data_IF_681678586371
#
_entry.id   IF_681678586371
#
_cell.length_a   1.000
_cell.length_b   1.000
_cell.length_c   1.000
_cell.angle_alpha   90.00
_cell.angle_beta   90.00
_cell.angle_gamma   90.00
#
_symmetry.space_group_name_H-M   'P 1'
#
loop_
_entity.id
_entity.type
_entity.pdbx_description
1 polymer ?
#
# COMPACT_ATOMS: atom_id res chain seq x y z
N UNK A 1 -42.70 6.18 47.85
CA UNK A 1 -41.46 5.31 47.10
C UNK A 1 -41.54 6.01 45.25
N UNK A 2 -40.20 6.42 45.25
CA UNK A 2 -39.96 6.87 44.11
C UNK A 2 -39.21 5.89 43.65
N UNK A 3 -39.75 5.32 41.96
CA UNK A 3 -39.46 4.12 41.17
C UNK A 3 -38.14 4.88 40.42
N UNK A 4 -36.63 4.43 40.05
CA UNK A 4 -35.58 5.11 40.21
C UNK A 4 -35.47 4.63 38.23
N UNK A 5 -35.52 5.55 37.55
CA UNK A 5 -35.60 5.46 35.93
C UNK A 5 -33.76 5.39 36.27
N UNK A 6 -33.83 3.96 35.53
CA UNK A 6 -33.06 3.45 35.26
C UNK A 6 -32.70 4.15 33.83
N UNK A 7 -31.51 5.01 33.39
CA UNK A 7 -30.86 5.30 32.16
C UNK A 7 -30.26 3.92 31.49
N UNK A 8 -30.00 3.10 30.54
CA UNK A 8 -29.47 2.03 29.93
C UNK A 8 -28.55 3.57 28.84
N UNK A 9 -27.36 3.72 29.21
CA UNK A 9 -26.92 4.15 28.44
C UNK A 9 -26.08 3.06 27.43
N UNK A 10 -26.97 2.76 26.36
CA UNK A 10 -26.34 1.68 25.01
C UNK A 10 -26.01 2.56 24.03
N UNK A 11 -24.82 3.35 24.50
CA UNK A 11 -23.67 3.93 23.55
C UNK A 11 -22.82 2.64 22.98
N UNK A 12 -22.97 1.96 21.77
CA UNK A 12 -22.67 1.15 21.07
C UNK A 12 -21.43 1.35 21.35
N UNK A 13 -20.47 0.23 21.75
CA UNK A 13 -18.48 0.25 21.65
C UNK A 13 -18.34 0.35 20.62
N UNK A 14 -18.04 1.59 20.31
CA UNK A 14 -16.80 2.12 18.91
C UNK A 14 -15.25 1.54 19.09
N UNK A 15 -15.01 0.25 18.81
CA UNK A 15 -13.35 -0.54 18.88
C UNK A 15 -12.97 0.29 17.91
N UNK A 16 -11.57 0.90 18.04
CA UNK A 16 -10.86 0.77 17.12
C UNK A 16 -9.62 -0.39 16.68
N UNK A 17 -9.24 -0.88 16.02
CA UNK A 17 -8.23 -1.53 15.45
C UNK A 17 -6.97 -1.48 15.09
N UNK A 18 -5.75 -1.02 15.05
CA UNK A 18 -5.12 -0.06 14.68
C UNK A 18 -4.34 -0.71 13.80
N UNK A 19 -3.38 -0.85 13.04
CA UNK A 19 -1.87 -1.35 12.65
C UNK A 19 -0.95 -0.65 11.87
N UNK A 20 -0.29 -1.11 12.55
CA UNK A 20 1.14 -0.09 11.33
C UNK A 20 1.05 -0.50 9.93
N UNK A 21 0.89 0.50 9.31
CA UNK A 21 0.60 0.34 7.63
C UNK A 21 1.83 -0.10 6.97
N UNK A 22 2.20 1.48 7.43
CA UNK A 22 3.95 1.52 7.12
C UNK A 22 4.85 1.93 8.31
N UNK A 23 5.98 1.15 8.32
CA UNK A 23 6.72 1.52 9.36
C UNK A 23 8.26 1.63 8.78
N UNK A 24 8.76 2.64 8.11
CA UNK A 24 10.12 3.03 7.91
C UNK A 24 10.78 3.56 8.70
N UNK A 25 12.36 3.09 8.27
CA UNK A 25 13.28 3.55 9.52
C UNK A 25 13.90 5.30 8.85
N UNK A 26 13.66 5.20 7.32
CA UNK A 26 14.23 6.22 6.67
C UNK A 26 13.18 6.47 5.06
N UNK A 27 12.93 7.40 4.42
CA UNK A 27 12.56 7.33 3.19
C UNK A 27 13.66 8.45 2.48
N UNK A 28 14.66 7.84 1.23
CA UNK A 28 15.48 8.62 1.06
C UNK A 28 15.03 10.27 0.06
N UNK A 29 15.72 10.93 -0.26
CA UNK A 29 15.73 12.38 -0.26
C UNK A 29 14.69 11.86 -2.06
N UNK A 30 13.67 12.73 -2.53
CA UNK A 30 12.63 12.72 -3.59
C UNK A 30 12.61 10.95 -3.59
N UNK A 31 12.27 10.02 -2.76
CA UNK A 31 11.89 8.63 -2.87
C UNK A 31 10.28 8.61 -2.22
N UNK A 32 9.89 7.94 -2.79
CA UNK A 32 8.56 7.44 -2.61
C UNK A 32 8.65 5.80 -2.28
N UNK A 33 7.44 5.15 -1.41
CA UNK A 33 7.34 4.37 -1.06
C UNK A 33 6.73 3.45 -2.20
N UNK A 34 7.33 1.71 -2.09
CA UNK A 34 6.58 0.68 -3.17
C UNK A 34 5.03 0.55 -2.48
N UNK A 35 4.32 -0.44 -3.17
CA UNK A 35 3.21 -1.02 -2.60
C UNK A 35 3.65 -2.15 -1.47
N UNK A 36 4.98 -2.31 -1.57
CA UNK A 36 5.15 -3.58 -0.48
C UNK A 36 5.49 -2.95 1.10
N UNK A 37 6.13 -1.38 1.20
CA UNK A 37 6.20 -1.00 1.96
C UNK A 37 5.24 -0.74 3.22
N UNK A 38 4.05 -0.96 2.33
CA UNK A 38 2.68 -0.85 3.12
C UNK A 38 1.77 -2.55 3.20
N UNK A 39 1.26 -2.29 4.39
CA UNK A 39 0.09 -3.23 4.47
C UNK A 39 -1.51 -2.66 4.25
N UNK A 40 -1.70 -3.59 3.66
CA UNK A 40 -3.01 -3.33 2.80
C UNK A 40 -4.25 -3.81 3.72
N UNK A 41 -4.81 -2.43 4.12
CA UNK A 41 -6.54 -2.60 5.06
C UNK A 41 -7.22 -3.12 4.24
N UNK A 42 -7.88 -4.16 4.59
CA UNK A 42 -9.15 -4.92 4.13
C UNK A 42 -10.58 -4.05 4.93
N UNK A 43 -11.46 -3.26 3.98
CA UNK A 43 -12.57 -2.49 4.72
C UNK A 43 -13.40 -3.13 4.14
N UNK A 44 -13.36 -4.43 3.46
CA UNK A 44 -14.79 -5.34 3.32
C UNK A 44 -15.86 -6.00 4.52
N UNK A 45 -15.36 -5.80 5.74
CA UNK A 45 -15.97 -5.81 6.58
C UNK A 45 -16.32 -4.67 6.90
N UNK A 46 -17.48 -3.93 6.67
CA UNK A 46 -17.87 -2.70 7.26
C UNK A 46 -17.64 -1.93 8.28
N UNK A 47 -16.62 -1.03 8.26
CA UNK A 47 -16.41 -0.07 9.14
C UNK A 47 -17.28 0.75 9.01
N UNK A 48 -17.27 1.34 9.97
CA UNK A 48 -17.72 2.66 10.17
C UNK A 48 -17.16 3.88 9.91
N UNK A 49 -15.96 3.62 9.92
CA UNK A 49 -14.85 4.78 9.96
C UNK A 49 -13.72 4.12 9.58
N UNK A 50 -12.32 4.99 9.43
CA UNK A 50 -10.91 4.58 9.02
C UNK A 50 -10.12 6.25 9.75
N UNK A 51 -8.84 5.78 10.74
CA UNK A 51 -8.21 6.64 10.84
C UNK A 51 -6.77 6.61 10.72
N UNK A 52 -6.48 7.76 9.83
CA UNK A 52 -5.01 7.37 9.34
C UNK A 52 -3.89 8.40 10.24
N UNK A 53 -3.42 8.37 11.19
CA UNK A 53 -1.75 8.66 11.55
C UNK A 53 -1.06 8.72 11.46
N UNK A 54 -0.27 9.54 10.70
CA UNK A 54 1.07 9.94 10.52
C UNK A 54 1.65 10.07 11.48
N UNK A 55 2.95 9.63 11.42
CA UNK A 55 4.56 9.98 12.71
C UNK A 55 5.52 10.20 11.67
N UNK A 56 6.25 11.05 11.83
CA UNK A 56 7.58 11.30 11.03
C UNK A 56 8.73 12.12 11.70
N UNK A 57 10.05 12.23 11.93
CA UNK A 57 10.62 12.67 12.19
C UNK A 57 11.38 13.56 11.10
N UNK A 58 11.13 14.97 10.85
CA UNK A 58 12.17 15.39 10.09
C UNK A 58 13.37 16.65 10.49
N UNK A 59 14.69 16.05 10.40
CA UNK A 59 15.95 16.38 11.09
C UNK A 59 16.53 17.54 9.99
N UNK A 60 17.23 17.19 9.16
CA UNK A 60 17.47 18.62 8.14
C UNK A 60 16.89 18.88 6.98
N UNK A 61 15.26 17.74 6.45
CA UNK A 61 14.70 17.94 5.86
C UNK A 61 13.67 19.59 5.89
N UNK A 62 14.32 20.50 4.88
CA UNK A 62 13.49 21.39 4.67
C UNK A 62 12.03 21.67 3.92
N UNK A 63 11.39 20.56 3.36
CA UNK A 63 10.14 19.95 2.85
C UNK A 63 9.54 18.54 3.43
N UNK A 64 8.45 18.89 3.52
CA UNK A 64 7.52 17.73 4.31
C UNK A 64 7.53 16.42 3.72
N UNK A 65 6.52 15.62 3.82
CA UNK A 65 6.11 13.77 3.05
C UNK A 65 4.78 14.55 2.42
N UNK A 66 4.34 13.75 1.49
CA UNK A 66 2.93 13.40 0.75
C UNK A 66 2.84 12.42 1.55
N UNK A 67 1.19 12.09 1.75
CA UNK A 67 0.85 10.71 2.03
C UNK A 67 -0.35 10.54 0.55
N UNK A 68 -0.38 9.34 -0.21
CA UNK A 68 -0.35 9.06 -1.12
C UNK A 68 -1.80 7.96 -0.70
N UNK A 69 -3.32 8.40 -0.85
CA UNK A 69 -4.21 6.99 -0.49
C UNK A 69 -4.47 6.57 -1.87
N UNK A 70 -4.49 5.11 -1.53
CA UNK A 70 -4.97 4.17 -2.92
C UNK A 70 -5.59 3.37 -2.19
N UNK A 71 -6.70 3.30 -3.14
CA UNK A 71 -7.53 2.00 -3.31
C UNK A 71 -7.54 1.21 -4.08
N UNK A 72 -8.05 -0.37 -3.81
CA UNK A 72 -8.53 -1.49 -4.48
C UNK A 72 -9.26 -2.29 -4.53
N UNK A 73 -10.08 -2.62 -5.63
CA UNK A 73 -10.97 -3.64 -5.63
C UNK A 73 -10.73 -5.18 -4.94
N UNK A 74 -9.72 -5.93 -5.35
CA UNK A 74 -9.30 -6.98 -5.31
C UNK A 74 -8.27 -7.15 -4.12
N UNK A 75 -7.06 -6.01 -4.07
CA UNK A 75 -5.57 -6.34 -3.62
C UNK A 75 -4.88 -7.30 -4.48
N UNK A 76 -5.01 -7.48 -5.83
CA UNK A 76 -4.31 -8.17 -6.64
C UNK A 76 -4.16 -7.56 -8.31
N UNK A 77 -3.79 -7.97 -8.81
CA UNK A 77 -3.60 -7.61 -10.03
C UNK A 77 -3.27 -8.82 -10.88
N UNK A 78 -3.88 -9.26 -11.86
CA UNK A 78 -4.10 -10.62 -12.57
C UNK A 78 -3.66 -10.04 -14.08
N UNK A 79 -3.19 -10.82 -14.95
CA UNK A 79 -3.44 -11.28 -16.67
C UNK A 79 -2.70 -12.04 -17.12
N UNK A 80 -2.12 -11.62 -18.37
CA UNK A 80 -1.67 -13.14 -18.99
C UNK A 80 -0.56 -12.21 -19.81
N UNK A 81 0.85 -12.97 -19.95
CA UNK A 81 2.37 -13.05 -20.54
C UNK A 81 1.89 -12.89 -22.07
N UNK A 82 1.95 -11.81 -22.61
CA UNK A 82 2.05 -11.26 -24.19
C UNK A 82 3.17 -11.23 -24.26
N UNK A 83 3.95 -11.95 -23.75
CA UNK A 83 5.82 -11.87 -24.64
C UNK A 83 6.17 -13.55 -25.57
N UNK A 84 7.32 -13.73 -25.46
CA UNK A 84 7.97 -15.34 -26.33
C UNK A 84 7.66 -16.04 -25.09
N UNK A 85 7.86 -17.27 -25.79
CA UNK A 85 8.35 -18.33 -24.62
C UNK A 85 9.45 -18.57 -24.29
N UNK A 86 9.66 -18.69 -23.22
CA UNK A 86 11.20 -19.47 -22.23
C UNK A 86 11.24 -17.82 -21.90
N UNK A 87 10.45 -16.48 -21.29
CA UNK A 87 11.23 -15.55 -21.35
C UNK A 87 11.53 -15.56 -19.59
N UNK A 88 12.73 -14.58 -19.55
CA UNK A 88 12.81 -14.26 -17.99
C UNK A 88 11.93 -13.40 -17.33
N UNK A 89 11.03 -12.78 -17.85
CA UNK A 89 10.43 -11.36 -17.65
C UNK A 89 9.06 -11.18 -17.64
N UNK A 90 8.32 -11.17 -17.11
CA UNK A 90 6.65 -11.15 -17.68
C UNK A 90 6.72 -10.06 -18.74
N UNK A 91 5.94 -9.79 -19.40
CA UNK A 91 5.32 -8.68 -20.14
C UNK A 91 4.26 -9.25 -20.44
N UNK A 92 2.93 -8.05 -20.31
CA UNK A 92 1.57 -7.78 -19.76
C UNK A 92 1.21 -6.67 -21.05
N UNK A 93 0.97 -6.22 -22.27
CA UNK A 93 1.01 -5.77 -23.21
C UNK A 93 -0.31 -4.58 -22.31
N UNK A 94 -1.18 -5.36 -22.18
CA UNK A 94 -2.23 -4.67 -21.57
C UNK A 94 -2.60 -4.24 -20.17
N UNK A 95 -1.25 -4.42 -19.30
CA UNK A 95 -1.23 -3.90 -18.03
C UNK A 95 -1.13 -2.30 -18.17
N UNK A 96 -1.05 -2.00 -16.84
CA UNK A 96 -1.15 -0.57 -16.65
C UNK A 96 -0.66 -0.43 -15.47
N UNK A 97 0.76 -0.73 -15.01
CA UNK A 97 1.09 -1.08 -13.99
C UNK A 97 2.35 0.63 -13.72
N UNK A 98 2.08 1.16 -12.26
CA UNK A 98 3.27 1.94 -11.67
C UNK A 98 4.52 1.31 -12.37
N UNK A 99 5.62 2.49 -12.85
CA UNK A 99 6.67 2.02 -12.66
C UNK A 99 7.44 1.91 -11.38
N UNK A 100 8.35 0.45 -10.93
CA UNK A 100 8.74 0.19 -9.44
C UNK A 100 8.19 0.49 -8.45
N UNK A 101 6.39 0.49 -8.49
CA UNK A 101 5.94 0.41 -7.31
C UNK A 101 5.49 -1.22 -6.82
N UNK A 102 5.67 -2.14 -7.43
CA UNK A 102 5.51 -3.47 -7.39
C UNK A 102 6.92 -3.84 -7.14
N UNK A 103 7.90 -3.55 -6.86
CA UNK A 103 9.23 -3.78 -6.20
C UNK A 103 8.85 -4.35 -4.86
N UNK A 104 9.15 -5.48 -4.49
CA UNK A 104 9.74 -6.57 -3.39
C UNK A 104 7.72 -6.73 -3.02
N UNK A 105 7.31 -6.84 -3.96
CA UNK A 105 5.66 -7.99 -4.10
C UNK A 105 6.53 -9.01 -4.50
N UNK A 106 5.71 -10.12 -4.71
CA UNK A 106 5.49 -11.23 -5.26
C UNK A 106 4.65 -11.81 -6.77
N UNK A 107 5.54 -11.75 -7.84
CA UNK A 107 4.75 -12.27 -8.57
C UNK A 107 4.36 -14.04 -8.78
N UNK A 108 3.51 -14.06 -9.30
CA UNK A 108 3.42 -15.78 -9.59
C UNK A 108 2.46 -16.48 -10.77
N UNK A 109 3.61 -16.92 -11.54
CA UNK A 109 3.07 -17.96 -12.53
C UNK A 109 2.20 -18.76 -12.77
N UNK A 110 0.61 -18.90 -12.42
CA UNK A 110 0.03 -20.00 -12.39
C UNK A 110 -0.26 -20.70 -13.24
N UNK A 111 0.39 -20.61 -14.24
CA UNK A 111 0.30 -21.73 -15.58
C UNK A 111 1.45 -22.98 -14.78
N UNK A 112 2.55 -22.82 -14.74
CA UNK A 112 3.58 -23.96 -14.30
C UNK A 112 3.63 -23.92 -12.35
N UNK A 113 2.91 -22.99 -11.56
CA UNK A 113 3.39 -22.61 -10.37
C UNK A 113 4.42 -22.09 -9.65
N UNK A 114 5.27 -21.69 -10.71
CA UNK A 114 6.52 -20.98 -10.51
C UNK A 114 6.01 -19.51 -9.42
N UNK A 115 7.33 -18.77 -8.64
CA UNK A 115 6.92 -17.72 -8.34
C UNK A 115 8.36 -17.23 -8.55
N UNK A 116 8.20 -15.83 -7.73
CA UNK A 116 9.59 -14.80 -7.52
C UNK A 116 8.91 -13.66 -6.97
N UNK A 117 10.17 -13.03 -6.20
CA UNK A 117 10.13 -11.65 -5.78
C UNK A 117 10.61 -10.48 -6.63
N UNK A 118 9.80 -9.85 -6.89
CA UNK A 118 9.89 -8.61 -7.78
C UNK A 118 10.86 -7.80 -7.49
N UNK A 119 11.74 -7.63 -8.72
CA UNK A 119 13.13 -6.55 -8.43
C UNK A 119 13.06 -5.80 -9.19
N UNK A 120 12.10 -5.22 -10.18
CA UNK A 120 11.71 -4.37 -11.26
C UNK A 120 10.86 -4.23 -11.77
N UNK A 121 9.94 -3.20 -12.16
CA UNK A 121 8.70 -3.32 -12.95
C UNK A 121 8.56 -2.13 -13.91
N UNK A 122 8.26 -2.48 -15.23
CA UNK A 122 8.06 -1.02 -16.01
C UNK A 122 6.28 -0.79 -15.91
N UNK A 123 5.60 -0.18 -16.65
CA UNK A 123 4.06 0.07 -17.00
C UNK A 123 3.56 -1.52 -17.14
N UNK A 124 4.21 -2.05 -18.22
CA UNK A 124 3.78 -3.69 -19.03
C UNK A 124 4.60 -4.78 -18.33
N UNK A 125 6.02 -5.05 -17.94
CA UNK A 125 6.79 -5.79 -17.59
C UNK A 125 6.93 -5.93 -16.27
N UNK A 126 7.56 -6.91 -15.21
CA UNK A 126 7.76 -7.51 -13.59
C UNK A 126 8.97 -8.36 -14.70
N UNK A 127 10.17 -8.19 -13.93
CA UNK A 127 11.33 -8.74 -13.41
C UNK A 127 11.18 -9.48 -12.25
N UNK A 128 11.44 -11.02 -12.20
CA UNK A 128 11.75 -11.69 -10.82
C UNK A 128 12.20 -13.19 -11.34
N UNK A 129 12.90 -13.69 -10.57
CA UNK A 129 13.86 -15.04 -10.31
C UNK A 129 12.73 -15.84 -9.91
N UNK A 130 12.09 -16.22 -11.43
CA UNK A 130 11.20 -17.58 -11.00
C UNK A 130 11.43 -18.83 -10.39
N UNK A 131 10.76 -19.23 -9.49
CA UNK A 131 11.70 -20.97 -8.83
C UNK A 131 10.21 -21.57 -8.26
N UNK A 132 10.28 -22.94 -8.41
CA UNK A 132 9.57 -23.91 -7.17
C UNK A 132 7.97 -24.59 -8.15
N UNK A 133 7.82 -23.93 -9.60
CA UNK A 133 7.47 -24.61 -10.99
C UNK A 133 8.22 -25.33 -11.66
N UNK A 134 6.91 -26.07 -12.70
CA UNK A 134 7.44 -26.99 -13.59
C UNK A 134 7.99 -26.64 -14.70
N UNK A 135 8.28 -25.40 -15.04
CA UNK A 135 8.77 -24.11 -15.52
C UNK A 135 9.01 -23.26 -14.67
N UNK A 136 10.32 -22.58 -15.50
CA UNK A 136 10.66 -21.66 -14.23
C UNK A 136 10.59 -19.93 -15.22
N UNK A 137 10.58 -19.98 -16.11
CA UNK A 137 10.15 -18.95 -17.34
C UNK A 137 8.71 -18.62 -17.38
N UNK A 138 8.69 -17.58 -18.27
CA UNK A 138 7.18 -17.00 -18.68
C UNK A 138 7.18 -17.77 -20.28
N UNK A 139 6.11 -18.11 -20.34
CA UNK A 139 5.59 -18.43 -22.01
C UNK A 139 4.53 -17.75 -22.07
N UNK A 140 4.14 -17.84 -23.42
CA UNK A 140 3.25 -17.17 -24.02
C UNK A 140 1.82 -17.73 -23.61
N UNK A 141 0.53 -16.91 -23.12
CA UNK A 141 -0.34 -17.38 -22.32
C UNK A 141 -0.35 -17.31 -21.14
N UNK A 142 1.03 -17.39 -20.62
CA UNK A 142 0.68 -17.64 -19.21
C UNK A 142 0.34 -16.49 -17.61
N UNK A 143 -0.76 -17.29 -17.56
CA UNK A 143 -1.45 -16.62 -15.96
C UNK A 143 -0.63 -16.41 -15.08
N UNK A 144 -0.41 -14.96 -14.52
CA UNK A 144 0.01 -14.70 -13.47
C UNK A 144 -1.23 -13.82 -12.37
N UNK A 145 -0.65 -13.90 -11.30
CA UNK A 145 -0.79 -13.12 -10.06
C UNK A 145 0.15 -12.16 -9.34
N UNK A 146 -0.29 -11.09 -9.10
CA UNK A 146 0.57 -10.56 -8.11
C UNK A 146 -0.26 -9.49 -6.84
N UNK A 147 -0.05 -10.55 -5.50
CA UNK A 147 -0.21 -10.27 -4.41
C UNK A 147 -0.16 -9.08 -3.57
N UNK A 148 -0.90 -8.26 -3.40
CA UNK A 148 -0.86 -6.81 -2.69
C UNK A 148 -0.94 -5.57 -3.90
N UNK A 149 -1.04 -6.53 -4.91
CA UNK A 149 -1.07 -5.26 -6.41
C UNK A 149 -2.80 -4.59 -6.48
N UNK A 150 -2.51 -4.41 -7.90
CA UNK A 150 -3.96 -3.50 -8.11
C UNK A 150 -4.49 -2.41 -7.18
N UNK A 151 -3.84 -1.46 -7.20
CA UNK A 151 -4.16 -0.43 -6.76
C UNK A 151 -4.63 0.58 -7.85
N UNK A 152 -5.46 1.26 -7.69
CA UNK A 152 -5.63 2.51 -8.48
C UNK A 152 -4.32 3.33 -8.92
N UNK A 153 -3.85 3.82 -9.76
CA UNK A 153 -2.99 4.28 -10.46
C UNK A 153 -2.59 6.04 -10.14
N UNK A 154 -3.97 6.10 -9.97
CA UNK A 154 -4.48 7.34 -9.26
C UNK A 154 -4.73 7.35 -7.77
N UNK A 155 -4.38 8.83 -6.99
CA UNK A 155 -4.98 9.32 -5.33
C UNK A 155 -5.79 8.97 -5.22
N UNK A 156 -6.82 8.28 -4.73
CA UNK A 156 -8.22 8.55 -3.87
C UNK A 156 -8.30 9.57 -3.28
N UNK A 157 -7.27 9.85 -2.01
CA UNK A 157 -7.39 10.94 -1.32
C UNK A 157 -5.72 11.65 -1.26
N UNK A 158 -4.83 12.61 -1.23
CA UNK A 158 -3.68 12.84 -1.04
C UNK A 158 -3.37 14.18 -0.05
N UNK A 159 -2.23 14.23 1.01
CA UNK A 159 -2.21 14.91 1.87
C UNK A 159 -0.71 15.29 2.35
N UNK A 160 -0.30 16.52 2.26
CA UNK A 160 0.75 16.80 3.15
C UNK A 160 0.41 16.84 4.50
N UNK A 161 1.20 16.33 5.58
CA UNK A 161 0.71 16.33 6.92
C UNK A 161 1.71 18.07 7.22
N UNK A 162 1.41 18.47 8.39
CA UNK A 162 2.11 20.07 8.88
C UNK A 162 3.81 19.25 9.06
N UNK A 163 4.61 20.33 8.23
CA UNK A 163 5.83 19.84 8.66
C UNK A 163 6.55 21.48 9.08
N UNK A 164 7.77 20.91 10.15
CA UNK A 164 8.36 21.78 11.24
C UNK A 164 10.08 21.16 10.72
N UNK A 165 10.50 21.91 10.06
CA UNK A 165 12.06 21.70 9.92
C UNK A 165 12.75 21.31 11.93
N UNK A 166 13.65 20.22 11.80
CA UNK A 166 14.04 20.06 13.32
C UNK A 166 12.92 19.70 14.25
N UNK A 167 11.96 18.86 13.83
CA UNK A 167 10.37 18.79 14.33
C UNK A 167 10.11 16.47 14.19
N UNK A 168 9.17 16.47 14.88
CA UNK A 168 8.50 15.22 14.77
C UNK A 168 7.06 16.10 14.74
N UNK A 169 6.58 15.02 14.06
CA UNK A 169 5.09 15.38 13.95
C UNK A 169 4.16 14.26 14.43
N UNK A 170 2.94 14.54 14.57
CA UNK A 170 1.37 13.51 14.57
C UNK A 170 0.44 14.23 13.94
N UNK A 171 0.07 13.53 12.92
CA UNK A 171 -1.30 14.00 12.73
C UNK A 171 -2.05 13.29 12.31
N UNK A 172 -3.59 13.42 12.73
CA UNK A 172 -4.42 12.06 12.10
C UNK A 172 -5.26 12.67 10.74
N UNK A 173 -6.00 12.04 10.02
CA UNK A 173 -7.07 12.39 9.42
C UNK A 173 -8.07 11.25 9.36
N UNK A 174 -9.53 11.71 9.13
CA UNK A 174 -10.44 10.41 9.11
C UNK A 174 -11.26 10.45 8.22
N UNK A 175 -11.36 9.07 7.70
CA UNK A 175 -12.53 9.09 7.02
C UNK A 175 -13.54 8.23 7.03
N UNK A 176 -14.83 8.44 6.68
CA UNK A 176 -16.16 7.63 6.61
C UNK A 176 -16.10 6.89 5.03
N UNK A 177 -16.13 5.79 5.07
CA UNK A 177 -15.07 4.87 4.36
C UNK A 177 -16.54 3.59 3.56
N UNK A 178 -16.20 3.79 2.15
CA UNK A 178 -16.95 2.83 1.09
C UNK A 178 -16.12 1.87 0.71
N UNK A 179 -14.29 2.36 0.49
CA UNK A 179 -13.90 1.66 -0.50
C UNK A 179 -13.49 0.30 0.35
N UNK A 180 -12.86 -0.87 -0.75
CA UNK A 180 -12.79 -2.32 -0.05
C UNK A 180 -11.41 -2.40 0.45
N UNK A 181 -10.12 -2.09 -0.32
CA UNK A 181 -9.27 -2.52 0.32
C UNK A 181 -8.35 -0.76 0.08
N UNK A 182 -6.83 -0.15 1.00
CA UNK A 182 -6.80 0.88 0.68
C UNK A 182 -5.15 0.35 1.28
N UNK A 183 -4.71 1.20 0.47
CA UNK A 183 -3.29 1.34 0.95
C UNK A 183 -2.26 2.89 1.27
N UNK A 184 -1.36 3.56 1.64
CA UNK A 184 -0.49 4.64 1.31
C UNK A 184 0.97 4.44 0.75
N UNK A 185 0.83 5.41 -0.30
CA UNK A 185 2.35 5.56 -0.48
C UNK A 185 2.88 6.75 0.20
N UNK A 186 4.13 7.15 0.80
CA UNK A 186 4.80 7.95 1.36
C UNK A 186 5.92 8.40 0.52
N UNK A 187 5.54 9.72 -0.22
CA UNK A 187 6.62 10.93 -0.76
C UNK A 187 7.69 11.49 -0.25
N UNK A 188 8.64 12.03 -0.14
CA UNK A 188 9.37 12.93 0.56
C UNK A 188 9.81 13.91 -0.24
N UNK A 189 9.41 14.75 0.19
CA UNK A 189 9.21 16.03 -1.22
C UNK A 189 10.84 16.97 -1.01
N UNK A 190 11.46 16.41 -0.12
CA UNK A 190 12.73 17.09 -0.21
C UNK A 190 13.91 16.85 -1.14
N UNK A 191 14.21 17.39 -1.79
CA UNK A 191 15.38 16.57 -2.48
C UNK A 191 16.66 16.23 -2.29
N UNK A 192 17.16 16.51 -1.03
CA UNK A 192 18.46 16.38 -0.47
C UNK A 192 18.93 16.09 0.73
N UNK A 193 17.45 15.55 1.49
CA UNK A 193 17.83 15.72 2.72
C UNK A 193 16.61 13.85 3.34
N UNK A 194 16.96 13.18 3.79
CA UNK A 194 16.13 12.11 4.13
C UNK A 194 15.05 12.39 5.05
N UNK A 195 14.22 11.61 5.49
CA UNK A 195 13.14 11.62 6.30
C UNK A 195 13.13 10.49 7.36
N UNK A 196 13.03 10.79 8.81
CA UNK A 196 13.56 9.03 9.38
C UNK A 196 12.13 8.83 10.12
N UNK A 197 12.18 7.96 10.53
CA UNK A 197 10.95 7.22 11.74
C UNK A 197 9.43 7.77 11.09
N UNK A 198 9.30 7.19 9.85
CA UNK A 198 8.34 7.54 9.28
C UNK A 198 7.57 6.18 9.34
N UNK A 199 6.23 6.56 10.42
CA UNK A 199 4.81 5.37 10.77
C UNK A 199 3.72 5.90 10.10
N UNK A 200 3.22 5.04 9.53
CA UNK A 200 1.34 5.28 9.43
C UNK A 200 1.05 4.01 10.06
N UNK A 201 -0.21 4.73 11.05
CA UNK A 201 -0.89 3.74 11.65
C UNK A 201 -2.24 3.80 10.77
N UNK A 202 -2.64 2.85 10.52
CA UNK A 202 -4.46 3.04 10.21
C UNK A 202 -4.96 2.28 11.08
N UNK A 203 -5.95 2.52 11.93
CA UNK A 203 -6.99 2.65 12.59
C UNK A 203 -8.46 2.26 12.05
N UNK A 204 -9.47 0.83 12.14
CA UNK A 204 -10.58 0.53 11.94
C UNK A 204 -11.13 0.58 12.62
N UNK A 205 -12.63 1.37 12.61
CA UNK A 205 -13.62 1.44 13.50
C UNK A 205 -14.74 1.10 13.31
N UNK A 206 -15.46 0.05 13.92
CA UNK A 206 -16.80 -0.38 13.83
C UNK A 206 -18.17 0.55 14.84
#
# INVERSE_FOLDING_TARGET
PSVGKAYAFSRPLHIKWPTDAVNEASIAASAITTLADCKGINLTKVPSSLTLTVEATYAAATQGIKIHVRTSLTDRALGTHTGADGAAALTDAEAHFVADELVGLTVKNLTDGSSGAITANTATGVTAILVGGTDNDWDGDDAYIIEGAGYDTEDWDSFTPAFGADSSIRQTKHYDVDPVFLKVLVENLDPAEVVTDVKIIMAVGT
#
